data_IF_889036918090
#
_entry.id   IF_889036918090
#
_cell.length_a   1.000
_cell.length_b   1.000
_cell.length_c   1.000
_cell.angle_alpha   90.00
_cell.angle_beta   90.00
_cell.angle_gamma   90.00
#
_symmetry.space_group_name_H-M   'P 1'
#
loop_
_entity.id
_entity.type
_entity.pdbx_description
1 polymer ?
#
# COMPACT_ATOMS: atom_id res chain seq x y z
N UNK A 1 3.05 -16.67 -6.50
CA UNK A 1 2.98 -16.19 -5.18
C UNK A 1 4.21 -16.89 -4.39
N UNK A 2 4.29 -18.55 -4.13
CA UNK A 2 5.40 -18.98 -3.48
C UNK A 2 6.28 -19.08 -3.57
N UNK A 3 7.26 -19.04 -5.14
CA UNK A 3 8.46 -18.31 -5.42
C UNK A 3 8.49 -16.53 -4.63
N UNK A 4 7.68 -15.85 -4.89
CA UNK A 4 7.85 -14.74 -4.18
C UNK A 4 8.31 -14.43 -2.86
N UNK A 5 7.30 -15.68 -1.71
CA UNK A 5 7.32 -15.90 -0.69
C UNK A 5 8.72 -16.29 0.11
N UNK A 6 9.26 -17.29 -0.84
CA UNK A 6 10.03 -18.31 -0.22
C UNK A 6 11.51 -18.12 -1.53
N UNK A 7 11.36 -17.24 -2.14
CA UNK A 7 12.24 -17.58 -3.03
C UNK A 7 12.62 -18.41 -4.08
N UNK A 8 13.26 -18.72 -4.80
CA UNK A 8 13.70 -19.91 -5.62
C UNK A 8 15.50 -20.19 -6.07
N UNK A 9 16.03 -21.37 -6.50
CA UNK A 9 17.01 -21.46 -7.16
C UNK A 9 17.32 -20.51 -8.68
N UNK A 10 18.74 -19.90 -8.65
CA UNK A 10 19.18 -19.42 -9.97
C UNK A 10 18.54 -18.10 -10.27
N UNK A 11 18.34 -17.97 -11.45
CA UNK A 11 17.39 -16.62 -11.73
C UNK A 11 16.40 -16.37 -11.49
N UNK A 12 15.58 -17.31 -10.73
CA UNK A 12 14.31 -17.03 -9.83
C UNK A 12 14.11 -16.93 -8.51
N UNK A 13 15.98 -16.50 -7.74
CA UNK A 13 15.82 -16.36 -6.34
C UNK A 13 15.27 -14.99 -6.20
N UNK A 14 15.23 -14.19 -6.89
CA UNK A 14 14.62 -12.29 -6.87
C UNK A 14 13.33 -12.62 -7.49
N UNK A 15 12.43 -13.41 -7.79
CA UNK A 15 11.08 -13.56 -8.66
C UNK A 15 10.43 -12.49 -7.39
N UNK A 16 9.87 -11.39 -8.41
CA UNK A 16 8.45 -10.28 -7.49
C UNK A 16 7.46 -10.96 -8.22
N UNK A 17 6.47 -10.93 -7.67
CA UNK A 17 4.74 -11.22 -7.96
C UNK A 17 4.22 -9.66 -8.04
N UNK A 18 3.28 -9.31 -8.17
CA UNK A 18 2.38 -7.85 -8.73
C UNK A 18 0.73 -8.86 -8.44
N UNK A 19 0.30 -7.60 -8.23
CA UNK A 19 -1.07 -7.50 -8.66
C UNK A 19 -2.02 -6.62 -8.91
N UNK A 20 -2.95 -6.81 -9.43
CA UNK A 20 -3.65 -5.82 -10.24
C UNK A 20 -4.68 -5.44 -8.95
N UNK A 21 -4.95 -4.01 -8.91
CA UNK A 21 -6.23 -4.22 -7.60
C UNK A 21 -6.83 -3.74 -8.44
N UNK A 22 -7.34 -3.61 -9.61
CA UNK A 22 -8.26 -2.83 -9.99
C UNK A 22 -9.24 -4.40 -10.96
N UNK A 23 -10.06 -4.70 -10.49
CA UNK A 23 -11.02 -6.05 -10.75
C UNK A 23 -11.82 -5.57 -12.33
N UNK A 24 -12.09 -6.82 -13.00
CA UNK A 24 -13.30 -6.45 -15.01
C UNK A 24 -14.06 -5.70 -13.65
N UNK A 25 -15.03 -5.46 -12.54
CA UNK A 25 -16.19 -5.20 -12.96
C UNK A 25 -16.15 -3.44 -11.89
N UNK A 26 -14.89 -3.34 -12.01
CA UNK A 26 -14.25 -1.59 -11.74
C UNK A 26 -14.20 -1.78 -10.09
N UNK A 27 -14.24 -3.10 -9.07
CA UNK A 27 -14.04 -3.26 -7.72
C UNK A 27 -12.57 -3.54 -7.57
N UNK A 28 -12.14 -2.96 -6.55
CA UNK A 28 -11.26 -3.29 -5.69
C UNK A 28 -10.86 -3.55 -4.10
N UNK A 29 -10.31 -4.79 -3.71
CA UNK A 29 -10.19 -4.92 -2.60
C UNK A 29 -9.23 -4.33 -1.54
N UNK A 30 -7.92 -3.50 -2.35
CA UNK A 30 -7.51 -2.62 -1.31
C UNK A 30 -7.31 -1.41 -1.98
N UNK A 31 -7.13 -0.56 -0.82
CA UNK A 31 -6.01 1.04 -1.44
C UNK A 31 -4.46 1.01 -1.34
N UNK A 32 -3.79 1.28 -2.53
CA UNK A 32 -2.49 1.95 -1.78
C UNK A 32 -2.18 3.29 -1.73
N UNK A 33 -1.32 4.06 -1.19
CA UNK A 33 -0.57 5.08 -1.48
C UNK A 33 0.74 5.02 -1.62
N UNK A 34 1.60 5.28 -2.66
CA UNK A 34 2.73 5.21 -3.12
C UNK A 34 3.87 6.35 -2.89
N UNK A 35 4.84 6.02 -2.18
CA UNK A 35 5.42 7.12 -1.81
C UNK A 35 6.96 6.43 -2.17
N UNK A 36 7.73 7.81 -2.98
CA UNK A 36 8.99 7.52 -3.54
C UNK A 36 10.09 8.57 -3.04
N UNK A 37 11.07 8.76 -3.67
CA UNK A 37 12.82 10.04 -2.95
C UNK A 37 12.77 9.93 -1.21
N UNK A 38 13.38 10.64 -1.08
CA UNK A 38 13.83 10.80 0.03
C UNK A 38 12.75 11.46 1.38
N UNK A 39 11.57 11.95 1.23
CA UNK A 39 10.30 11.86 2.28
C UNK A 39 9.65 11.14 2.51
N UNK A 40 9.66 10.00 1.83
CA UNK A 40 8.65 9.22 1.71
C UNK A 40 7.86 8.55 3.09
N UNK A 41 9.28 8.70 3.70
CA UNK A 41 8.66 7.70 5.35
C UNK A 41 7.98 9.02 6.54
N UNK A 42 8.53 10.50 6.33
CA UNK A 42 7.79 11.73 6.59
C UNK A 42 6.19 11.77 6.22
N UNK A 43 6.17 11.48 4.58
CA UNK A 43 5.00 11.85 4.11
C UNK A 43 4.18 10.85 4.35
N UNK A 44 4.81 9.07 4.33
CA UNK A 44 3.26 8.16 4.70
C UNK A 44 3.40 8.41 6.04
N UNK A 45 4.14 9.00 7.12
CA UNK A 45 4.36 9.41 8.37
C UNK A 45 2.84 9.74 8.99
N UNK A 46 2.83 10.81 8.10
CA UNK A 46 1.17 12.01 7.92
C UNK A 46 0.40 11.69 7.73
N UNK A 47 0.47 10.36 6.57
CA UNK A 47 -1.30 9.77 6.11
C UNK A 47 -1.25 8.65 6.86
N UNK A 48 -0.55 7.90 7.35
CA UNK A 48 -1.21 6.81 8.65
C UNK A 48 -1.85 7.45 9.90
N UNK A 49 -1.22 9.11 10.50
CA UNK A 49 -1.37 9.79 11.27
C UNK A 49 -2.84 10.14 11.06
N UNK A 50 -3.06 10.77 9.97
CA UNK A 50 -4.45 11.07 9.28
C UNK A 50 -5.25 10.04 9.50
N UNK A 51 -5.12 8.81 8.86
CA UNK A 51 -5.97 7.81 8.80
C UNK A 51 -6.47 7.19 10.20
N UNK A 52 -5.29 7.00 11.36
CA UNK A 52 -5.51 7.23 12.87
C UNK A 52 -6.73 7.78 13.29
N UNK A 53 -5.93 9.14 12.94
CA UNK A 53 -7.46 10.53 13.43
C UNK A 53 -9.06 10.38 12.93
N UNK A 54 -8.56 9.70 11.81
CA UNK A 54 -10.09 9.22 11.46
C UNK A 54 -10.83 8.14 10.97
N UNK A 55 -10.13 7.39 12.13
CA UNK A 55 -10.21 5.60 12.65
C UNK A 55 -10.47 4.81 11.39
N UNK A 56 -9.18 5.12 10.33
CA UNK A 56 -9.46 4.12 9.14
C UNK A 56 -8.17 3.40 9.51
N UNK A 57 -8.27 2.36 9.48
CA UNK A 57 -7.34 1.32 9.63
C UNK A 57 -6.42 1.01 7.96
N UNK A 58 -4.74 1.24 8.42
CA UNK A 58 -3.74 1.59 7.30
C UNK A 58 -2.84 0.84 8.03
N UNK A 59 -1.94 -0.07 7.05
CA UNK A 59 -0.90 -0.32 7.55
C UNK A 59 0.47 0.50 6.39
N UNK A 60 1.47 -0.05 6.94
CA UNK A 60 2.38 0.74 6.19
C UNK A 60 3.73 -0.06 6.21
N UNK A 61 3.74 -0.42 4.51
CA UNK A 61 5.37 -0.91 4.17
C UNK A 61 6.52 -0.33 3.50
N UNK A 62 7.73 -0.45 4.04
CA UNK A 62 8.74 -0.26 3.47
C UNK A 62 8.17 -0.85 1.86
N UNK A 63 9.24 0.16 0.74
CA UNK A 63 8.97 -0.73 -0.66
C UNK A 63 10.29 -1.82 -0.36
N UNK A 64 9.96 -2.18 -1.66
CA UNK A 64 11.31 -3.73 -2.54
C UNK A 64 12.72 -3.34 -1.86
N UNK A 65 12.49 -1.70 -2.82
CA UNK A 65 13.45 -0.86 -3.46
C UNK A 65 14.33 -0.31 -1.89
N UNK A 66 13.57 -0.30 -0.77
CA UNK A 66 13.63 0.61 0.56
C UNK A 66 13.83 1.73 0.48
N UNK A 67 13.52 2.15 -0.31
CA UNK A 67 13.69 3.75 -0.97
C UNK A 67 12.67 4.62 -0.94
N UNK A 68 11.41 3.88 -0.31
CA UNK A 68 10.36 4.34 -0.41
C UNK A 68 9.11 3.58 0.04
N UNK A 69 7.23 3.61 0.66
CA UNK A 69 6.86 2.45 0.73
C UNK A 69 5.27 3.12 0.39
N UNK A 70 4.92 2.26 1.10
CA UNK A 70 3.55 2.01 0.38
C UNK A 70 2.44 1.85 1.98
N UNK A 71 1.10 2.76 1.47
CA UNK A 71 0.05 2.96 3.02
C UNK A 71 -1.01 2.23 2.47
N UNK A 72 -1.23 1.04 2.76
CA UNK A 72 -2.19 0.26 2.71
C UNK A 72 -3.47 0.07 3.27
N UNK A 73 -4.24 0.08 3.06
CA UNK A 73 -5.83 0.06 3.25
C UNK A 73 -6.56 -1.23 2.49
N UNK A 74 -7.26 -2.25 3.50
CA UNK A 74 -7.66 -3.31 2.90
C UNK A 74 -9.12 -2.92 3.28
N UNK A 75 -10.34 -3.48 2.76
CA UNK A 75 -11.64 -3.92 2.43
C UNK A 75 -12.07 -5.76 2.86
N UNK A 76 -13.20 -5.42 3.44
CA UNK A 76 -13.57 -6.57 3.75
C UNK A 76 -14.52 -7.26 2.46
N UNK A 77 -14.65 -6.69 1.97
CA UNK A 77 -15.51 -7.00 0.13
C UNK A 77 -15.12 -5.82 -0.87
N UNK A 78 -15.24 -6.01 -1.81
CA UNK A 78 -14.76 -5.36 -3.36
C UNK A 78 -16.06 -4.35 -2.78
N UNK A 79 -14.53 -2.80 -3.39
CA UNK A 79 -15.48 -1.59 -2.74
C UNK A 79 -15.32 -1.26 -4.26
N UNK A 80 -15.87 -0.43 -5.13
CA UNK A 80 -15.78 0.37 -6.40
C UNK A 80 -14.16 1.32 -6.17
N UNK A 81 -13.65 0.96 -7.12
CA UNK A 81 -12.46 1.74 -7.45
C UNK A 81 -12.57 3.31 -7.34
N UNK A 82 -13.20 4.43 -8.00
CA UNK A 82 -14.12 5.07 -7.80
C UNK A 82 -13.90 5.75 -6.54
N UNK A 83 -14.51 5.15 -5.27
CA UNK A 83 -15.23 5.14 -4.36
C UNK A 83 -13.76 4.96 -3.28
N UNK A 84 -12.96 3.80 -3.40
CA UNK A 84 -12.30 4.20 -2.37
C UNK A 84 -10.60 5.17 -3.24
N UNK A 85 -10.53 5.65 -4.36
CA UNK A 85 -9.85 6.52 -4.87
C UNK A 85 -10.19 7.71 -4.19
N UNK A 86 -11.14 8.22 -4.30
CA UNK A 86 -12.05 8.99 -3.24
C UNK A 86 -11.97 9.61 -1.92
N UNK A 87 -11.79 8.27 -1.24
CA UNK A 87 -10.99 7.82 0.10
C UNK A 87 -9.58 8.24 0.35
N UNK A 88 -8.87 7.85 -0.33
CA UNK A 88 -7.46 8.11 -0.63
C UNK A 88 -7.24 9.59 -1.06
N UNK A 89 -8.40 9.95 -1.98
CA UNK A 89 -7.59 11.88 -2.25
C UNK A 89 -8.57 12.29 -0.80
N UNK A 90 -9.43 12.11 -0.44
CA UNK A 90 -9.75 13.23 0.72
C UNK A 90 -9.09 12.85 2.11
N UNK A 91 -8.03 11.45 2.03
CA UNK A 91 -7.49 11.37 3.14
C UNK A 91 -5.66 12.47 2.83
N UNK A 92 -5.52 12.18 1.73
CA UNK A 92 -4.49 12.79 1.07
C UNK A 92 -5.04 14.19 1.28
N UNK A 93 -5.38 14.92 1.14
CA UNK A 93 -6.20 15.90 1.42
C UNK A 93 -5.83 16.65 2.56
N UNK A 94 -6.69 15.88 3.41
CA UNK A 94 -6.82 16.22 4.99
C UNK A 94 -5.34 16.35 5.93
N UNK A 95 -4.72 15.38 4.99
CA UNK A 95 -2.97 15.36 5.51
C UNK A 95 -2.34 16.65 5.19
N UNK A 96 -2.42 16.88 3.84
CA UNK A 96 -1.86 18.18 3.52
C UNK A 96 -2.55 19.53 4.34
N UNK A 97 -3.66 19.40 4.77
CA UNK A 97 -4.63 20.85 5.95
C UNK A 97 -3.99 20.63 6.95
N UNK A 98 -3.67 19.20 7.41
CA UNK A 98 -2.79 19.10 9.27
C UNK A 98 -1.61 19.42 9.33
N UNK A 99 -0.92 19.25 8.18
CA UNK A 99 0.13 19.42 7.55
C UNK A 99 0.69 20.43 7.03
N UNK A 100 0.46 21.21 6.88
CA UNK A 100 0.68 22.26 5.58
C UNK A 100 2.66 22.29 5.34
N UNK A 101 3.22 21.91 5.89
CA UNK A 101 4.64 22.06 5.73
C UNK A 101 5.07 21.25 5.14
N UNK A 102 4.53 19.95 5.41
CA UNK A 102 4.44 18.55 4.26
C UNK A 102 4.26 18.47 2.79
N UNK A 103 5.03 18.67 1.92
CA UNK A 103 5.34 19.08 0.20
C UNK A 103 4.38 17.92 0.00
N UNK A 104 4.34 16.48 0.50
CA UNK A 104 4.03 15.15 -0.26
C UNK A 104 4.62 15.45 -1.46
N UNK A 105 5.90 15.58 -1.55
CA UNK A 105 6.53 15.47 -2.99
C UNK A 105 6.96 14.33 -3.19
N UNK A 106 7.44 13.04 -2.06
CA UNK A 106 7.10 12.09 -2.43
C UNK A 106 6.09 10.96 -2.93
N UNK A 107 4.86 11.91 -2.51
CA UNK A 107 3.71 10.68 -3.39
C UNK A 107 3.80 10.59 -4.69
N UNK A 108 3.49 9.94 -5.36
CA UNK A 108 3.70 9.02 -6.42
C UNK A 108 2.18 9.00 -7.26
N UNK A 109 1.08 8.37 -6.50
CA UNK A 109 -0.04 7.62 -6.89
C UNK A 109 -0.78 6.72 -5.97
N UNK A 110 -1.90 6.34 -6.17
CA UNK A 110 -2.58 5.40 -6.03
C UNK A 110 -2.87 4.18 -6.49
N UNK A 111 -2.93 3.12 -6.02
CA UNK A 111 -3.18 1.93 -6.47
C UNK A 111 -5.08 1.50 -6.04
N UNK A 112 -6.27 1.44 -6.99
CA UNK A 112 -5.81 1.79 -8.26
C UNK A 112 -5.79 2.79 -8.41
N UNK A 113 -5.23 3.15 -9.51
CA UNK A 113 -4.92 4.89 -10.07
C UNK A 113 -6.07 5.50 -11.00
N UNK A 114 -7.46 4.61 -11.20
CA UNK A 114 -8.09 4.84 -12.48
C UNK A 114 -9.64 4.05 -11.67
N UNK A 115 -10.36 4.69 -12.56
CA UNK A 115 -12.12 4.62 -11.76
C UNK A 115 -12.43 2.94 -12.35
N UNK A 116 -12.30 2.91 -13.75
CA UNK A 116 -12.71 1.64 -14.46
C UNK A 116 -11.17 1.16 -14.84
N UNK A 117 -11.85 -0.31 -15.34
CA UNK A 117 -11.14 -0.84 -16.30
C UNK A 117 -10.85 -0.71 -17.47
N UNK A 118 -9.78 -0.67 -18.04
CA UNK A 118 -9.04 -0.29 -19.60
C UNK A 118 -9.90 -1.06 -20.49
N UNK A 119 -10.40 -0.73 -22.02
CA UNK A 119 -10.40 -2.22 -22.07
C UNK A 119 -9.74 -2.41 -23.02
N UNK A 120 -9.23 -4.04 -23.15
CA UNK A 120 -8.28 -4.74 -23.04
C UNK A 120 -6.86 -4.53 -22.52
N UNK A 121 -6.78 -3.94 -21.32
CA UNK A 121 -5.64 -3.32 -20.33
C UNK A 121 -6.17 -4.31 -18.90
N UNK A 122 -4.82 -3.85 -18.02
CA UNK A 122 -5.25 -4.18 -16.48
C UNK A 122 -4.83 -3.75 -15.55
N UNK A 123 -4.96 -2.52 -15.87
CA UNK A 123 -4.63 -1.04 -14.88
C UNK A 123 -2.84 -1.28 -14.47
N UNK A 124 -2.92 -1.18 -13.62
CA UNK A 124 -1.21 -0.75 -12.43
C UNK A 124 -1.58 -1.65 -11.83
N UNK A 125 0.16 -1.86 -11.99
CA UNK A 125 0.69 -3.52 -11.08
C UNK A 125 0.88 -2.72 -9.68
N UNK A 126 1.23 -3.21 -8.52
CA UNK A 126 1.69 -2.78 -7.62
C UNK A 126 2.73 -4.33 -7.32
N UNK A 127 3.44 -4.53 -6.60
CA UNK A 127 4.40 -5.58 -5.97
C UNK A 127 3.49 -5.83 -5.12
N UNK A 128 3.67 -7.05 -4.98
CA UNK A 128 3.25 -7.85 -3.33
C UNK A 128 4.45 -7.17 -2.40
N UNK A 129 3.97 -7.31 -1.19
CA UNK A 129 4.70 -7.21 0.07
C UNK A 129 5.25 -8.77 0.54
N UNK A 130 6.59 -8.37 1.30
CA UNK A 130 7.13 -10.08 1.65
C UNK A 130 7.64 -10.31 1.01
N UNK A 131 8.41 -9.56 -0.48
CA UNK A 131 9.58 -10.57 -1.10
C UNK A 131 10.64 -11.22 -0.92
N UNK A 132 11.32 -12.49 -1.28
CA UNK A 132 11.70 -13.16 -0.60
C UNK A 132 13.20 -12.76 -0.50
N UNK A 133 13.63 -11.92 -1.34
CA UNK A 133 15.43 -11.44 -0.99
C UNK A 133 15.33 -10.14 -0.64
N UNK A 134 13.89 -9.40 -0.70
CA UNK A 134 13.77 -8.19 -0.15
C UNK A 134 13.88 -8.24 1.77
N UNK A 135 12.74 -8.98 1.99
CA UNK A 135 12.67 -9.02 3.31
C UNK A 135 14.12 -9.64 4.27
N UNK A 136 14.74 -10.17 3.74
CA UNK A 136 15.88 -10.38 4.62
C UNK A 136 16.91 -9.47 4.63
N UNK A 137 16.82 -8.23 4.08
CA UNK A 137 17.48 -6.91 4.24
C UNK A 137 16.78 -6.20 4.59
N UNK A 138 15.53 -6.25 5.64
CA UNK A 138 14.16 -5.31 6.35
C UNK A 138 13.66 -4.95 5.26
N UNK A 139 13.59 -4.99 3.78
CA UNK A 139 12.29 -4.37 2.98
C UNK A 139 11.31 -4.98 2.14
N UNK A 140 10.22 -4.47 1.98
CA UNK A 140 9.01 -5.28 1.60
C UNK A 140 8.59 -5.79 2.58
N UNK A 141 8.60 -5.05 3.48
CA UNK A 141 7.98 -5.43 5.06
C UNK A 141 7.49 -4.45 5.92
N UNK A 142 6.10 -4.74 6.36
CA UNK A 142 5.59 -3.75 7.15
C UNK A 142 6.00 -3.20 8.40
N UNK A 143 6.00 -1.78 8.81
CA UNK A 143 6.39 -1.28 9.53
C UNK A 143 5.60 -1.04 10.99
N UNK A 144 5.73 -0.76 12.09
CA UNK A 144 5.69 -0.31 13.32
C UNK A 144 5.37 1.58 12.91
N UNK A 145 5.14 2.08 14.32
CA UNK A 145 5.19 3.49 14.46
C UNK A 145 6.68 4.39 14.14
N UNK A 146 7.82 3.36 14.45
CA UNK A 146 8.93 3.55 14.79
C UNK A 146 10.01 3.48 13.92
N UNK A 147 8.99 2.92 12.63
CA UNK A 147 9.52 2.75 11.20
C UNK A 147 10.29 1.38 11.02
N UNK A 148 10.49 0.33 11.73
CA UNK A 148 11.06 -0.57 12.56
C UNK A 148 10.15 -1.85 11.98
N UNK A 149 10.45 -2.99 11.14
CA UNK A 149 9.95 -4.32 10.79
C UNK A 149 9.07 -4.85 12.07
N UNK A 150 7.78 -5.43 11.86
CA UNK A 150 7.42 -6.46 12.92
C UNK A 150 7.88 -7.54 12.69
N UNK A 151 8.11 -7.92 13.78
CA UNK A 151 9.37 -9.02 13.79
C UNK A 151 8.32 -10.20 13.65
N UNK A 152 7.63 -10.79 13.69
CA UNK A 152 6.15 -11.68 12.59
C UNK A 152 4.97 -10.87 11.99
N UNK A 153 5.77 -10.93 10.72
CA UNK A 153 4.80 -10.08 9.36
C UNK A 153 3.61 -11.17 9.60
N UNK A 154 3.75 -11.83 9.35
CA UNK A 154 2.49 -13.10 9.10
C UNK A 154 1.22 -12.73 10.34
N UNK A 155 1.54 -12.64 11.62
CA UNK A 155 0.89 -12.50 12.74
C UNK A 155 0.28 -11.34 12.75
N UNK A 156 1.03 -9.66 12.34
CA UNK A 156 0.57 -9.07 12.30
C UNK A 156 -0.73 -8.72 11.07
N UNK A 157 -0.20 -9.34 10.08
CA UNK A 157 -1.21 -9.28 8.81
C UNK A 157 -2.49 -10.19 8.80
N UNK A 158 -2.45 -11.08 9.73
CA UNK A 158 -3.25 -11.92 10.29
C UNK A 158 -4.79 -11.24 11.48
N UNK A 159 -3.67 -9.92 12.17
CA UNK A 159 -4.47 -8.92 12.74
C UNK A 159 -5.32 -7.66 11.94
N UNK A 160 -4.47 -7.72 10.76
CA UNK A 160 -5.15 -6.13 10.02
C UNK A 160 -6.47 -6.35 10.51
N UNK A 161 -7.39 -5.06 10.46
CA UNK A 161 -8.58 -4.57 10.49
C UNK A 161 -8.67 -4.21 8.41
N UNK A 162 -9.51 -4.63 8.53
CA UNK A 162 -10.51 -4.21 7.29
C UNK A 162 -11.62 -3.51 7.38
N UNK A 163 -11.62 -2.14 6.24
CA UNK A 163 -12.97 -1.47 6.61
C UNK A 163 -14.01 -2.70 5.77
N UNK A 164 -15.30 -1.65 6.06
CA UNK A 164 -16.77 -2.38 5.25
C UNK A 164 -16.90 -0.99 4.60
N UNK A 165 -17.58 -1.71 3.05
CA UNK A 165 -18.04 -0.79 1.80
C UNK A 165 -18.41 0.31 2.59
N UNK A 166 -19.30 0.33 3.72
CA UNK A 166 -20.18 1.05 4.16
C UNK A 166 -19.53 2.38 4.67
N UNK A 167 -18.08 2.06 5.15
CA UNK A 167 -17.33 2.90 5.83
C UNK A 167 -16.23 4.04 4.81
N UNK A 168 -16.42 3.50 3.54
CA UNK A 168 -15.40 3.73 2.56
C UNK A 168 -16.11 5.10 1.89
#
# INVERSE_FOLDING_TARGET
IERHLRGGEGPSADFVAGVYPLLRDDTCWFLAADFDKDSWAEDAGALLETCRAKGVPAAFERSRSGNGGHVWIFFGEPVSARTARQLGSALITATMERRPEIGFASYDRLFPNQDTMPVGGFGNLIALPLQHSARKVGNSVFLNQDLQPFEDQWAYLSTLPRMSAEAV
#
